data_IF_540613407115
#
_entry.id   IF_540613407115
#
_cell.length_a   1.000
_cell.length_b   1.000
_cell.length_c   1.000
_cell.angle_alpha   90.00
_cell.angle_beta   90.00
_cell.angle_gamma   90.00
#
_symmetry.space_group_name_H-M   'P 1'
#
loop_
_entity.id
_entity.type
_entity.pdbx_description
1 polymer ?
#
# COMPACT_ATOMS: atom_id res chain seq x y z
N UNK A 1 17.06 52.07 48.73
CA UNK A 1 15.58 52.35 48.30
C UNK A 1 15.62 52.45 46.71
N UNK A 2 14.64 51.97 45.92
CA UNK A 2 13.79 51.01 45.68
C UNK A 2 13.80 50.80 44.57
N UNK A 3 12.99 49.40 44.28
CA UNK A 3 12.24 48.80 43.33
C UNK A 3 12.10 49.11 42.15
N UNK A 4 11.92 48.56 41.24
CA UNK A 4 10.96 48.52 40.42
C UNK A 4 11.44 46.99 39.79
N UNK A 5 10.48 46.02 39.70
CA UNK A 5 9.37 45.24 39.93
C UNK A 5 9.36 45.06 38.18
N UNK A 6 9.72 43.89 37.54
CA UNK A 6 9.88 43.08 36.55
C UNK A 6 8.47 42.34 36.65
N UNK A 7 7.55 42.67 36.08
CA UNK A 7 5.89 41.81 35.76
C UNK A 7 6.33 40.84 34.95
N UNK A 8 5.72 39.81 35.76
CA UNK A 8 5.45 38.53 35.09
C UNK A 8 4.04 38.86 33.84
N UNK A 9 4.30 38.47 32.10
CA UNK A 9 3.38 37.85 31.00
C UNK A 9 2.90 36.94 31.72
N UNK A 10 1.83 37.55 32.04
CA UNK A 10 0.86 37.02 32.39
C UNK A 10 0.03 36.16 30.94
N UNK A 11 0.19 34.99 30.64
CA UNK A 11 -0.06 34.42 29.17
C UNK A 11 -1.46 33.57 29.24
N UNK A 12 -2.31 34.28 29.08
CA UNK A 12 -3.85 33.88 29.61
C UNK A 12 -4.06 32.60 28.63
N UNK A 13 -4.72 31.29 29.22
CA UNK A 13 -4.75 29.59 28.64
C UNK A 13 -6.32 30.14 27.48
N UNK A 14 -6.39 30.07 26.56
CA UNK A 14 -7.36 30.10 25.54
C UNK A 14 -7.55 28.57 25.72
N UNK A 15 -9.05 28.09 25.57
CA UNK A 15 -9.80 26.97 26.35
C UNK A 15 -10.31 27.03 24.43
N UNK A 16 -9.56 25.75 23.43
CA UNK A 16 -10.05 25.94 21.96
C UNK A 16 -10.72 24.40 22.22
N UNK A 17 -11.83 24.46 22.07
CA UNK A 17 -13.10 23.33 21.89
C UNK A 17 -12.63 21.92 20.93
N UNK A 18 -11.70 21.31 21.56
CA UNK A 18 -11.69 19.89 20.98
C UNK A 18 -11.84 19.23 20.02
N UNK A 19 -11.39 19.11 18.43
CA UNK A 19 -11.29 18.67 17.30
C UNK A 19 -10.04 17.95 16.84
N UNK A 20 -9.24 18.43 17.71
CA UNK A 20 -8.05 18.33 17.10
C UNK A 20 -6.81 18.16 18.14
N UNK A 21 -5.59 17.58 17.67
CA UNK A 21 -4.30 17.67 18.68
C UNK A 21 -3.97 19.03 19.26
N UNK A 22 -4.28 19.90 19.89
CA UNK A 22 -3.51 20.87 20.09
C UNK A 22 -2.71 21.12 21.20
N UNK A 23 -1.30 21.50 20.77
CA UNK A 23 -0.07 21.17 21.05
C UNK A 23 0.28 22.95 21.67
N UNK A 24 0.65 23.11 22.79
CA UNK A 24 0.93 24.27 23.47
C UNK A 24 2.20 23.92 23.62
N UNK A 25 3.48 24.59 22.89
CA UNK A 25 5.15 24.39 23.21
C UNK A 25 5.45 25.44 23.78
N UNK A 26 6.19 25.66 25.18
CA UNK A 26 6.22 27.03 25.80
C UNK A 26 7.73 26.14 26.22
N UNK A 27 8.84 27.11 25.06
CA UNK A 27 10.18 26.89 25.33
C UNK A 27 11.36 26.96 26.38
N UNK A 28 11.25 25.32 27.19
CA UNK A 28 12.03 26.02 28.46
C UNK A 28 13.50 27.01 28.09
N UNK A 29 13.92 27.36 28.97
CA UNK A 29 14.72 28.50 29.13
C UNK A 29 15.92 27.31 29.73
N UNK A 30 17.41 27.27 29.15
CA UNK A 30 17.91 26.39 30.11
C UNK A 30 19.09 27.77 30.74
N UNK A 31 19.02 28.13 31.65
CA UNK A 31 19.93 28.66 32.76
C UNK A 31 20.68 28.05 33.06
N UNK A 32 21.94 28.33 33.07
CA UNK A 32 22.70 28.10 33.80
C UNK A 32 24.17 28.79 33.86
N UNK A 33 24.94 28.93 35.37
CA UNK A 33 26.01 29.41 35.79
C UNK A 33 27.24 29.77 34.71
N UNK A 34 27.40 29.21 33.69
CA UNK A 34 28.46 28.98 32.71
C UNK A 34 29.51 30.07 33.60
N UNK A 35 28.87 31.36 33.41
CA UNK A 35 29.90 31.91 33.65
C UNK A 35 30.94 32.12 35.09
N UNK A 36 30.43 31.50 36.50
CA UNK A 36 30.69 31.22 37.41
C UNK A 36 31.47 29.85 37.09
N UNK A 37 30.77 28.81 36.75
CA UNK A 37 31.73 27.59 36.41
C UNK A 37 33.29 27.85 35.79
N UNK A 38 33.29 28.74 34.81
CA UNK A 38 34.21 28.84 33.98
C UNK A 38 34.99 29.83 34.33
N UNK A 39 34.77 30.73 35.49
CA UNK A 39 35.75 31.48 35.72
C UNK A 39 36.65 30.54 37.53
N UNK A 40 35.41 29.74 37.74
CA UNK A 40 35.90 28.72 39.19
C UNK A 40 36.98 27.41 37.93
N UNK A 41 36.77 27.19 36.71
CA UNK A 41 37.62 26.01 36.35
C UNK A 41 39.29 27.08 35.40
N UNK A 42 38.89 28.04 35.48
CA UNK A 42 40.07 28.83 34.93
C UNK A 42 40.81 29.41 36.54
N UNK A 43 40.76 29.62 37.65
CA UNK A 43 41.08 29.62 38.72
C UNK A 43 42.09 28.27 38.60
N UNK A 44 41.18 27.04 38.76
CA UNK A 44 41.28 25.72 39.30
C UNK A 44 42.75 25.15 38.06
N UNK A 45 42.72 25.85 37.25
CA UNK A 45 43.58 25.24 35.90
C UNK A 45 44.83 26.63 35.57
N UNK A 46 44.49 27.53 36.23
CA UNK A 46 45.53 28.53 36.36
C UNK A 46 46.94 28.28 36.85
N UNK A 47 47.01 27.56 38.18
CA UNK A 47 48.09 27.13 38.31
C UNK A 47 48.81 24.99 38.01
N UNK A 48 47.85 24.89 37.09
CA UNK A 48 47.97 23.81 36.15
C UNK A 48 48.83 24.15 34.81
N UNK A 49 48.44 25.27 34.13
CA UNK A 49 48.39 25.78 32.82
C UNK A 49 49.93 25.94 32.57
N UNK A 50 50.72 26.49 33.55
CA UNK A 50 52.34 26.84 33.42
C UNK A 50 53.33 25.68 34.36
N UNK A 51 52.71 24.56 35.19
CA UNK A 51 53.36 23.53 35.84
C UNK A 51 54.32 22.81 34.64
N UNK A 52 55.70 23.26 35.05
CA UNK A 52 56.32 21.92 34.53
C UNK A 52 56.70 20.70 35.38
N UNK A 53 56.64 19.74 35.34
CA UNK A 53 56.64 18.86 36.32
C UNK A 53 58.21 18.36 35.62
N UNK A 54 59.18 17.85 37.04
CA UNK A 54 60.06 17.23 36.76
C UNK A 54 60.01 15.39 36.37
N UNK A 55 60.33 15.56 35.18
CA UNK A 55 59.70 14.11 34.78
C UNK A 55 60.48 13.04 34.93
N UNK A 56 62.65 13.32 35.92
CA UNK A 56 63.31 12.65 36.21
C UNK A 56 62.88 12.05 37.49
N UNK A 57 61.91 12.26 38.23
CA UNK A 57 61.48 12.29 39.80
C UNK A 57 60.60 11.21 39.89
N UNK A 58 60.47 10.08 40.22
CA UNK A 58 59.16 9.07 40.21
C UNK A 58 58.12 10.10 41.20
N UNK A 59 58.06 10.74 42.02
CA UNK A 59 57.10 11.02 42.72
C UNK A 59 56.41 12.42 42.15
N UNK A 60 57.23 12.92 41.13
CA UNK A 60 56.33 13.85 40.58
C UNK A 60 55.82 13.81 39.16
N UNK A 61 55.95 12.64 38.67
CA UNK A 61 55.60 11.68 37.76
C UNK A 61 54.59 11.06 38.39
N UNK A 62 53.99 10.34 39.76
CA UNK A 62 52.91 10.04 40.27
C UNK A 62 51.59 11.43 40.26
N UNK A 63 52.44 12.35 40.78
CA UNK A 63 51.99 13.93 41.27
C UNK A 63 51.19 14.22 39.66
N UNK A 64 51.73 14.05 38.86
CA UNK A 64 51.87 14.64 37.47
C UNK A 64 50.43 13.85 37.06
N UNK A 65 50.43 12.19 37.32
CA UNK A 65 49.12 11.76 36.24
C UNK A 65 47.70 11.57 37.42
N UNK A 66 48.19 11.74 38.78
CA UNK A 66 46.66 12.49 39.55
C UNK A 66 46.42 13.71 39.15
N UNK A 67 47.17 14.59 38.93
CA UNK A 67 46.64 15.82 38.65
C UNK A 67 45.57 15.63 37.00
N UNK A 68 46.29 15.00 36.54
CA UNK A 68 45.99 15.03 34.28
C UNK A 68 44.15 13.79 35.04
N UNK A 69 44.32 13.25 35.87
CA UNK A 69 43.41 12.62 36.41
C UNK A 69 42.35 13.32 37.05
N UNK A 70 42.46 14.24 37.64
CA UNK A 70 41.72 14.95 38.37
C UNK A 70 41.29 15.71 37.46
N UNK A 71 41.34 16.55 36.45
CA UNK A 71 41.00 17.30 35.32
C UNK A 71 40.13 16.83 34.83
N UNK A 72 40.37 15.33 33.95
CA UNK A 72 39.87 14.72 33.12
C UNK A 72 38.22 14.25 33.87
N UNK A 73 39.01 14.14 35.23
CA UNK A 73 37.39 13.58 35.75
C UNK A 73 36.77 14.65 36.08
N UNK A 74 36.72 16.35 36.27
CA UNK A 74 36.22 17.67 36.27
C UNK A 74 35.45 17.57 34.64
N UNK A 75 35.99 17.61 33.49
CA UNK A 75 35.19 17.50 32.42
C UNK A 75 34.60 16.47 32.32
N UNK A 76 34.59 15.24 32.44
CA UNK A 76 33.62 14.13 32.88
C UNK A 76 32.41 14.67 33.41
N UNK A 77 32.42 15.18 34.62
CA UNK A 77 31.54 15.53 35.64
C UNK A 77 30.65 16.72 34.94
N UNK A 78 31.44 18.02 34.02
CA UNK A 78 30.37 18.29 33.10
C UNK A 78 30.08 18.19 32.24
N UNK A 79 30.15 16.84 31.09
CA UNK A 79 29.90 16.21 30.42
C UNK A 79 28.47 15.76 30.28
N UNK A 80 28.85 14.60 31.69
CA UNK A 80 27.75 14.04 32.25
C UNK A 80 26.14 15.00 32.97
N UNK A 81 26.65 16.05 33.13
CA UNK A 81 25.37 17.11 33.74
C UNK A 81 24.95 17.57 32.33
N UNK A 82 25.73 17.87 31.28
CA UNK A 82 24.96 18.52 29.93
C UNK A 82 24.53 17.39 29.36
N UNK A 83 24.48 16.32 29.35
CA UNK A 83 23.65 15.20 29.03
C UNK A 83 22.66 14.78 29.72
N UNK A 84 22.62 15.07 31.14
CA UNK A 84 21.74 14.90 32.43
C UNK A 84 20.52 15.42 31.59
N UNK A 85 20.69 16.90 31.52
CA UNK A 85 19.87 18.19 31.61
C UNK A 85 19.58 17.65 30.39
N UNK A 86 20.02 17.31 28.90
CA UNK A 86 19.80 17.16 27.36
C UNK A 86 18.36 16.07 27.59
N UNK A 87 19.08 14.81 28.20
CA UNK A 87 17.85 14.20 28.72
C UNK A 87 16.73 14.35 29.20
N UNK A 88 16.60 15.24 30.20
CA UNK A 88 15.59 15.54 31.03
C UNK A 88 14.51 16.53 30.05
N UNK A 89 15.53 17.48 29.12
CA UNK A 89 14.83 18.10 27.82
C UNK A 89 13.85 17.48 27.18
N UNK A 90 15.11 16.67 26.52
CA UNK A 90 14.14 15.36 25.55
C UNK A 90 12.82 14.94 26.15
N UNK A 91 13.00 14.84 27.05
CA UNK A 91 12.13 13.05 27.61
C UNK A 91 11.03 14.09 26.89
N UNK A 92 10.40 15.44 27.41
CA UNK A 92 8.27 15.32 27.20
C UNK A 92 8.99 15.49 25.84
N UNK A 93 9.48 15.59 24.80
CA UNK A 93 9.62 15.97 23.29
C UNK A 93 8.92 14.15 23.21
N UNK A 94 10.06 13.29 23.67
CA UNK A 94 10.00 11.56 23.02
C UNK A 94 8.70 11.58 23.30
N UNK A 95 8.19 11.57 24.69
CA UNK A 95 6.89 11.08 25.91
C UNK A 95 5.62 11.29 24.30
N UNK A 96 5.67 13.03 23.94
CA UNK A 96 4.75 13.36 23.22
C UNK A 96 4.62 13.03 21.51
N UNK A 97 6.40 12.55 21.02
CA UNK A 97 6.01 11.57 20.08
C UNK A 97 5.42 10.31 20.19
N UNK A 98 5.86 9.86 21.02
CA UNK A 98 5.52 8.55 21.41
C UNK A 98 4.31 8.39 21.38
N UNK A 99 3.45 9.31 22.24
CA UNK A 99 1.59 9.46 22.01
C UNK A 99 0.89 9.73 21.08
N UNK A 100 1.55 10.58 20.48
CA UNK A 100 1.58 11.00 18.98
C UNK A 100 1.51 9.83 18.13
N UNK A 101 2.90 9.04 18.13
CA UNK A 101 2.64 8.08 17.30
C UNK A 101 1.51 6.84 17.71
N UNK A 102 1.38 6.41 18.84
CA UNK A 102 0.55 5.47 19.47
C UNK A 102 -1.00 5.80 19.28
N UNK A 103 -1.17 7.10 18.92
CA UNK A 103 -2.40 7.31 18.50
C UNK A 103 -2.71 7.10 17.04
N UNK A 104 -1.59 7.63 16.11
CA UNK A 104 -1.53 7.50 14.83
C UNK A 104 -1.76 5.64 14.31
N UNK A 105 -0.71 4.88 15.17
CA UNK A 105 -1.31 3.78 14.92
C UNK A 105 -2.63 2.90 15.21
N UNK A 106 -3.10 3.52 16.17
CA UNK A 106 -4.79 3.05 16.27
C UNK A 106 -5.63 2.98 14.64
N UNK A 107 -5.54 4.67 14.69
CA UNK A 107 -5.88 5.08 13.34
C UNK A 107 -5.45 4.15 12.41
N UNK A 108 -4.37 4.15 12.28
CA UNK A 108 -4.16 2.67 10.78
C UNK A 108 -4.15 1.42 10.92
N UNK A 109 -4.52 1.13 12.43
CA UNK A 109 -4.99 0.09 12.55
C UNK A 109 -6.51 -0.24 12.36
N UNK A 110 -6.73 0.51 12.88
CA UNK A 110 -8.48 0.71 12.05
C UNK A 110 -9.23 0.55 10.89
N UNK A 111 -8.30 1.45 10.39
CA UNK A 111 -8.22 1.74 8.46
C UNK A 111 -7.57 0.47 7.62
N UNK A 112 -6.53 -0.20 8.46
CA UNK A 112 -6.60 -2.04 7.65
C UNK A 112 -7.35 -2.75 8.27
N UNK A 113 -7.78 -2.59 9.10
CA UNK A 113 -9.02 -4.10 9.85
C UNK A 113 -10.18 -3.35 8.54
N UNK A 114 -10.72 -2.14 7.95
CA UNK A 114 -12.02 -1.97 6.97
C UNK A 114 -11.38 -2.36 5.88
N UNK A 115 -10.01 -2.26 5.53
CA UNK A 115 -9.23 -3.03 4.55
C UNK A 115 -9.47 -4.05 4.21
N UNK A 116 -9.25 -4.94 5.25
CA UNK A 116 -9.33 -6.28 5.28
C UNK A 116 -10.78 -6.89 4.99
N UNK A 117 -11.78 -6.40 5.78
CA UNK A 117 -13.38 -6.59 5.40
C UNK A 117 -13.89 -6.19 4.17
N UNK A 118 -13.41 -5.08 3.40
CA UNK A 118 -13.63 -4.83 2.11
C UNK A 118 -13.03 -5.38 1.40
N UNK A 119 -11.63 -6.08 1.37
CA UNK A 119 -11.05 -6.84 0.76
C UNK A 119 -11.58 -8.19 0.92
N UNK A 120 -12.05 -9.01 1.79
CA UNK A 120 -12.67 -10.12 2.00
C UNK A 120 -14.15 -9.90 1.58
N UNK A 121 -14.82 -9.16 1.56
CA UNK A 121 -16.47 -9.11 0.86
C UNK A 121 -16.30 -8.77 -0.85
N UNK A 122 -14.87 -8.33 -1.06
CA UNK A 122 -14.71 -8.28 -2.13
C UNK A 122 -14.67 -9.61 -3.09
N UNK A 123 -13.52 -10.73 -2.14
CA UNK A 123 -13.37 -11.76 -2.57
C UNK A 123 -14.80 -12.64 -2.80
N UNK A 124 -15.63 -12.73 -1.47
CA UNK A 124 -16.74 -13.08 -1.14
C UNK A 124 -18.01 -12.91 -2.22
N UNK A 125 -17.70 -11.86 -3.10
CA UNK A 125 -18.46 -11.53 -4.36
C UNK A 125 -18.04 -11.90 -5.23
N UNK A 126 -16.85 -11.83 -5.59
CA UNK A 126 -16.07 -12.75 -6.78
C UNK A 126 -16.81 -14.03 -6.62
N UNK A 127 -16.60 -14.98 -5.45
CA UNK A 127 -16.46 -16.47 -5.47
C UNK A 127 -17.88 -16.97 -5.63
N UNK A 128 -19.36 -15.60 -5.26
CA UNK A 128 -20.74 -16.09 -5.74
C UNK A 128 -20.74 -15.58 -7.21
N UNK A 129 -20.60 -15.12 -7.29
CA UNK A 129 -20.58 -14.67 -9.04
C UNK A 129 -20.11 -15.30 -9.59
N UNK A 130 -18.80 -16.74 -9.68
CA UNK A 130 -18.30 -17.59 -9.91
C UNK A 130 -19.32 -18.67 -9.65
N UNK A 131 -19.70 -18.73 -8.76
CA UNK A 131 -20.56 -19.55 -8.31
C UNK A 131 -22.47 -19.91 -9.26
N UNK A 132 -22.43 -18.59 -9.24
CA UNK A 132 -23.91 -18.27 -10.16
C UNK A 132 -23.42 -18.62 -11.50
N UNK A 133 -22.65 -18.08 -12.15
CA UNK A 133 -21.77 -18.29 -13.89
C UNK A 133 -21.58 -19.64 -13.84
N UNK A 134 -20.96 -21.13 -12.53
CA UNK A 134 -20.54 -22.12 -12.76
C UNK A 134 -22.08 -22.71 -12.87
N UNK A 135 -22.85 -22.45 -12.04
CA UNK A 135 -24.02 -22.94 -11.70
C UNK A 135 -25.19 -22.66 -13.32
N UNK A 136 -25.32 -21.98 -13.54
CA UNK A 136 -25.69 -21.11 -14.97
C UNK A 136 -25.26 -21.69 -16.12
N UNK A 137 -23.77 -22.10 -16.05
CA UNK A 137 -23.36 -22.87 -17.27
C UNK A 137 -23.45 -24.42 -17.28
N UNK A 138 -23.21 -24.77 -16.25
CA UNK A 138 -24.11 -26.84 -15.41
C UNK A 138 -25.01 -27.17 -16.31
N UNK A 139 -26.05 -25.89 -15.95
CA UNK A 139 -27.36 -25.81 -16.56
C UNK A 139 -27.52 -25.83 -17.81
N UNK A 140 -27.05 -25.04 -18.37
CA UNK A 140 -27.11 -24.67 -20.32
C UNK A 140 -26.20 -25.65 -20.60
N UNK A 141 -25.15 -25.78 -20.33
CA UNK A 141 -23.93 -27.16 -20.80
C UNK A 141 -24.96 -28.31 -21.05
N UNK A 142 -25.73 -28.84 -19.98
CA UNK A 142 -25.96 -30.53 -19.46
C UNK A 142 -24.57 -31.32 -19.90
N UNK A 143 -25.46 -32.41 -20.98
CA UNK A 143 -24.59 -33.27 -20.70
C UNK A 143 -23.08 -33.00 -21.46
N UNK A 144 -22.68 -31.47 -21.81
CA UNK A 144 -21.26 -31.11 -22.30
C UNK A 144 -20.59 -30.52 -21.36
N UNK A 145 -21.27 -30.20 -19.72
CA UNK A 145 -20.55 -29.95 -18.82
C UNK A 145 -19.11 -31.11 -18.34
N UNK A 146 -19.13 -32.16 -18.02
CA UNK A 146 -18.35 -33.25 -17.85
C UNK A 146 -17.43 -33.31 -18.59
N UNK A 147 -17.38 -33.19 -20.09
CA UNK A 147 -16.44 -32.96 -21.29
C UNK A 147 -15.70 -31.43 -21.19
N UNK A 148 -16.34 -30.14 -20.76
CA UNK A 148 -16.25 -29.06 -21.37
C UNK A 148 -15.95 -28.21 -19.68
N UNK A 149 -15.19 -28.54 -18.50
CA UNK A 149 -15.86 -27.67 -17.75
C UNK A 149 -15.57 -26.07 -17.30
N UNK A 150 -16.37 -25.41 -16.87
CA UNK A 150 -16.90 -24.09 -16.48
C UNK A 150 -15.41 -23.64 -16.66
N UNK A 151 -14.68 -23.85 -15.75
CA UNK A 151 -12.67 -23.68 -15.69
C UNK A 151 -12.42 -23.28 -16.95
N UNK A 152 -12.56 -24.03 -18.28
CA UNK A 152 -12.30 -23.66 -18.95
C UNK A 152 -13.16 -22.90 -20.36
N UNK A 153 -14.07 -22.34 -19.99
CA UNK A 153 -14.59 -21.03 -20.25
C UNK A 153 -14.52 -20.05 -19.92
N UNK A 154 -14.25 -20.08 -18.68
CA UNK A 154 -14.11 -18.66 -17.24
C UNK A 154 -13.25 -17.59 -17.76
N UNK A 155 -13.61 -16.66 -17.91
CA UNK A 155 -13.41 -15.20 -18.28
C UNK A 155 -13.12 -14.51 -16.89
N UNK A 156 -11.60 -14.05 -16.32
CA UNK A 156 -11.65 -13.16 -14.81
C UNK A 156 -12.55 -11.93 -14.86
N UNK A 157 -12.79 -11.20 -16.33
CA UNK A 157 -13.50 -10.10 -16.70
C UNK A 157 -15.04 -10.36 -16.14
N UNK A 158 -15.33 -11.54 -16.34
CA UNK A 158 -16.82 -11.70 -15.72
C UNK A 158 -17.01 -11.15 -14.08
N UNK A 159 -16.30 -12.19 -13.83
CA UNK A 159 -16.04 -11.62 -11.98
C UNK A 159 -15.85 -10.02 -12.04
N UNK A 160 -15.11 -9.25 -12.63
CA UNK A 160 -15.51 -7.38 -12.01
C UNK A 160 -16.68 -6.93 -12.16
N UNK A 161 -17.10 -6.08 -10.85
CA UNK A 161 -18.29 -5.26 -10.38
C UNK A 161 -18.75 -4.81 -12.08
N UNK A 162 -17.79 -4.08 -12.86
CA UNK A 162 -18.24 -3.13 -13.92
C UNK A 162 -18.75 -3.62 -15.31
N UNK A 163 -18.46 -5.35 -15.55
CA UNK A 163 -19.10 -6.22 -16.05
C UNK A 163 -20.88 -6.38 -16.07
N UNK A 164 -20.71 -6.86 -15.11
CA UNK A 164 -22.34 -7.39 -14.43
C UNK A 164 -22.76 -8.32 -15.11
N UNK A 165 -23.58 -9.04 -14.21
CA UNK A 165 -24.12 -10.87 -14.34
C UNK A 165 -24.56 -11.00 -15.98
N UNK A 166 -25.67 -10.07 -16.13
CA UNK A 166 -26.14 -10.60 -17.04
C UNK A 166 -25.56 -10.85 -18.82
N UNK A 167 -24.43 -9.60 -18.74
CA UNK A 167 -23.25 -9.34 -19.86
C UNK A 167 -22.28 -11.04 -19.71
N UNK A 168 -22.22 -11.49 -18.31
CA UNK A 168 -21.43 -12.59 -18.46
C UNK A 168 -22.04 -13.76 -18.79
N UNK A 169 -23.33 -13.75 -18.40
CA UNK A 169 -24.44 -15.00 -18.66
C UNK A 169 -24.57 -14.58 -20.31
N UNK A 170 -24.70 -14.02 -21.19
CA UNK A 170 -25.03 -13.86 -22.33
C UNK A 170 -23.44 -14.21 -23.48
N UNK A 171 -22.03 -13.70 -22.80
CA UNK A 171 -20.81 -14.29 -23.26
C UNK A 171 -20.57 -15.29 -23.04
N UNK A 172 -20.92 -16.55 -21.65
CA UNK A 172 -21.01 -17.63 -21.47
C UNK A 172 -22.14 -18.28 -23.10
N UNK A 173 -23.29 -18.14 -23.00
CA UNK A 173 -23.93 -17.95 -24.05
C UNK A 173 -23.39 -18.05 -25.14
N UNK A 174 -22.82 -17.35 -25.71
CA UNK A 174 -22.30 -16.96 -27.20
C UNK A 174 -21.09 -18.02 -27.09
N UNK A 175 -20.38 -18.32 -26.36
CA UNK A 175 -19.27 -19.43 -25.82
C UNK A 175 -20.34 -20.55 -26.29
N UNK A 176 -20.72 -21.21 -26.04
CA UNK A 176 -21.33 -22.22 -26.02
C UNK A 176 -22.03 -22.70 -27.13
N UNK A 177 -22.54 -21.77 -27.40
CA UNK A 177 -23.18 -21.39 -28.92
C UNK A 177 -22.13 -22.14 -29.90
N UNK A 178 -21.14 -21.17 -29.82
CA UNK A 178 -19.98 -21.17 -30.57
C UNK A 178 -19.48 -22.85 -30.65
N UNK A 179 -19.10 -23.27 -29.32
CA UNK A 179 -18.92 -24.59 -29.01
C UNK A 179 -18.90 -25.88 -29.86
N UNK A 180 -20.66 -25.14 -29.57
CA UNK A 180 -21.91 -26.44 -29.62
C UNK A 180 -21.54 -26.86 -31.72
N UNK A 181 -21.68 -25.14 -32.55
CA UNK A 181 -21.45 -24.75 -33.71
C UNK A 181 -19.94 -25.48 -34.06
N UNK A 182 -18.99 -25.58 -33.92
CA UNK A 182 -17.49 -25.88 -34.12
C UNK A 182 -17.38 -27.22 -33.52
N UNK A 183 -18.24 -28.12 -32.92
CA UNK A 183 -18.58 -29.57 -32.48
C UNK A 183 -19.58 -30.27 -33.70
N UNK A 184 -20.38 -29.59 -34.17
CA UNK A 184 -21.02 -30.08 -35.05
C UNK A 184 -20.65 -30.49 -36.56
N UNK A 185 -19.72 -29.06 -36.91
CA UNK A 185 -18.44 -28.80 -38.04
C UNK A 185 -18.08 -30.25 -37.98
N UNK A 186 -17.68 -30.21 -36.73
CA UNK A 186 -16.46 -31.37 -36.59
C UNK A 186 -16.90 -32.78 -36.45
N UNK A 187 -17.75 -32.90 -36.10
CA UNK A 187 -18.99 -34.72 -36.51
C UNK A 187 -19.44 -34.41 -37.74
N UNK A 188 -19.67 -33.95 -38.83
CA UNK A 188 -19.72 -33.60 -40.31
C UNK A 188 -18.54 -34.22 -40.80
N UNK A 189 -17.44 -33.87 -40.47
CA UNK A 189 -16.16 -34.15 -41.02
C UNK A 189 -15.97 -35.72 -40.60
N UNK A 190 -16.51 -36.15 -39.40
CA UNK A 190 -15.97 -37.60 -38.97
C UNK A 190 -15.38 -38.90 -40.09
N UNK A 191 -16.28 -38.54 -41.11
CA UNK A 191 -15.90 -39.39 -42.10
C UNK A 191 -14.84 -39.10 -43.77
N UNK A 192 -14.50 -37.89 -43.70
CA UNK A 192 -13.43 -37.22 -43.87
C UNK A 192 -12.49 -37.06 -43.30
N UNK A 193 -12.32 -36.92 -42.43
CA UNK A 193 -11.04 -36.64 -41.40
C UNK A 193 -9.98 -37.71 -41.27
N UNK A 194 -8.81 -37.90 -41.63
CA UNK A 194 -8.04 -38.82 -40.88
C UNK A 194 -7.84 -38.69 -39.61
N UNK A 195 -7.50 -39.72 -38.65
CA UNK A 195 -7.41 -39.51 -37.19
C UNK A 195 -8.55 -38.39 -36.58
N UNK A 196 -9.73 -38.61 -37.11
CA UNK A 196 -10.61 -37.97 -36.29
C UNK A 196 -10.89 -37.85 -34.57
N UNK A 197 -10.43 -39.17 -34.31
CA UNK A 197 -10.50 -39.34 -33.25
C UNK A 197 -8.94 -37.99 -31.82
N UNK A 198 -7.98 -38.08 -32.62
CA UNK A 198 -7.04 -37.19 -32.27
C UNK A 198 -7.60 -35.80 -32.56
N UNK A 199 -8.42 -35.85 -33.52
CA UNK A 199 -8.80 -33.59 -33.66
C UNK A 199 -10.00 -33.93 -32.35
N UNK A 200 -10.85 -34.99 -32.15
CA UNK A 200 -11.96 -34.98 -31.13
C UNK A 200 -11.43 -34.38 -30.01
N UNK A 201 -10.20 -35.25 -29.59
CA UNK A 201 -9.26 -34.92 -28.07
C UNK A 201 -8.84 -33.47 -27.96
N UNK A 202 -8.20 -32.67 -29.15
CA UNK A 202 -7.34 -31.58 -29.20
C UNK A 202 -8.56 -30.56 -29.30
N UNK A 203 -9.90 -30.92 -29.68
CA UNK A 203 -11.24 -30.13 -29.78
C UNK A 203 -11.17 -29.65 -27.96
N UNK A 204 -12.01 -31.07 -27.46
CA UNK A 204 -12.64 -30.81 -26.40
C UNK A 204 -10.84 -30.12 -25.37
N UNK A 205 -9.83 -30.36 -25.83
CA UNK A 205 -8.68 -29.76 -24.80
C UNK A 205 -8.53 -28.18 -25.39
N UNK A 206 -8.65 -27.51 -26.32
CA UNK A 206 -8.61 -26.31 -27.21
C UNK A 206 -9.78 -25.51 -27.33
N UNK A 207 -11.13 -25.86 -27.35
CA UNK A 207 -11.80 -25.62 -27.59
C UNK A 207 -11.78 -24.38 -29.06
N UNK A 208 -11.21 -25.46 -29.79
CA UNK A 208 -10.50 -24.35 -31.15
C UNK A 208 -10.39 -25.51 -32.31
N UNK A 209 -11.64 -25.06 -32.91
CA UNK A 209 -11.93 -26.09 -34.32
C UNK A 209 -10.53 -25.89 -34.79
N UNK A 210 -9.94 -24.96 -35.34
CA UNK A 210 -8.85 -25.12 -36.11
C UNK A 210 -7.48 -25.69 -35.76
N UNK A 211 -7.26 -26.30 -34.27
CA UNK A 211 -6.47 -26.69 -33.62
C UNK A 211 -6.84 -27.93 -33.72
N UNK A 212 -8.33 -28.32 -33.67
CA UNK A 212 -8.01 -29.80 -33.76
C UNK A 212 -7.97 -30.38 -35.22
N UNK A 213 -8.45 -29.71 -36.33
CA UNK A 213 -7.91 -29.60 -37.70
C UNK A 213 -6.44 -30.11 -38.12
N UNK A 214 -5.81 -29.29 -37.42
CA UNK A 214 -4.30 -28.96 -37.83
C UNK A 214 -3.52 -30.49 -36.82
N UNK A 215 -4.06 -30.57 -36.21
CA UNK A 215 -3.30 -31.87 -34.84
C UNK A 215 -4.01 -33.26 -35.69
N UNK A 216 -5.56 -33.17 -36.13
CA UNK A 216 -5.28 -34.47 -37.36
C UNK A 216 -4.30 -34.47 -38.11
N UNK A 217 -4.41 -33.73 -38.66
CA UNK A 217 -3.25 -33.82 -40.14
C UNK A 217 -2.14 -33.82 -39.62
N UNK A 218 -1.54 -33.26 -38.65
CA UNK A 218 -0.39 -33.29 -38.04
C UNK A 218 0.04 -34.81 -37.71
N UNK A 219 -1.20 -35.94 -36.70
CA UNK A 219 -1.14 -37.01 -37.09
C UNK A 219 -1.05 -37.53 -37.78
N UNK A 220 -1.66 -37.56 -38.34
CA UNK A 220 -1.89 -38.30 -40.00
C UNK A 220 -0.11 -38.48 -40.70
N UNK A 221 0.74 -37.33 -40.88
CA UNK A 221 1.73 -36.87 -41.35
C UNK A 221 2.97 -37.42 -40.43
N UNK A 222 2.96 -37.61 -39.30
CA UNK A 222 3.68 -38.55 -38.33
C UNK A 222 3.42 -39.80 -38.62
N UNK A 223 1.91 -40.55 -38.36
CA UNK A 223 1.77 -41.76 -38.73
C UNK A 223 2.41 -41.91 -40.24
N UNK A 224 2.45 -41.29 -41.35
CA UNK A 224 3.60 -41.69 -42.51
C UNK A 224 4.70 -41.52 -42.43
N UNK A 225 4.93 -40.72 -41.71
CA UNK A 225 6.69 -40.98 -41.31
C UNK A 225 6.58 -42.01 -40.85
N UNK A 226 6.24 -42.66 -39.84
CA UNK A 226 6.50 -43.69 -38.99
C UNK A 226 6.71 -44.90 -39.78
N UNK A 227 5.44 -44.78 -40.57
CA UNK A 227 5.48 -45.92 -42.03
C UNK A 227 6.07 -46.27 -42.96
N UNK A 228 6.69 -44.90 -43.24
CA UNK A 228 7.79 -44.84 -44.03
C UNK A 228 8.66 -45.45 -44.05
N UNK A 229 9.40 -44.70 -42.37
CA UNK A 229 10.89 -45.08 -41.47
C UNK A 229 10.66 -46.24 -41.40
N UNK A 230 9.65 -47.20 -41.16
CA UNK A 230 9.16 -48.86 -41.05
C UNK A 230 9.11 -49.51 -41.82
N UNK A 231 8.87 -49.23 -43.02
CA UNK A 231 8.82 -49.70 -44.39
C UNK A 231 10.11 -50.01 -44.93
N UNK A 232 10.88 -48.56 -45.12
CA UNK A 232 12.56 -48.55 -45.37
C UNK A 232 13.31 -49.79 -44.29
N UNK A 233 13.47 -49.61 -42.93
CA UNK A 233 13.74 -50.31 -41.98
C UNK A 233 12.91 -52.29 -42.61
N UNK A 234 12.49 -52.54 -42.91
CA UNK A 234 11.44 -53.93 -43.57
C UNK A 234 12.03 -54.12 -44.30
N UNK A 235 12.47 -53.42 -45.88
CA UNK A 235 12.74 -53.38 -46.92
C UNK A 235 14.86 -53.49 -46.24
N UNK A 236 15.49 -52.83 -45.83
CA UNK A 236 16.70 -53.23 -45.31
C UNK A 236 16.79 -54.35 -44.46
N UNK A 237 15.86 -54.90 -43.89
CA UNK A 237 15.91 -56.82 -43.11
C UNK A 237 15.69 -57.30 -43.73
N UNK A 238 14.94 -57.41 -45.64
CA UNK A 238 14.90 -58.00 -46.13
C UNK A 238 15.86 -58.47 -47.21
N UNK A 239 16.80 -57.94 -47.30
CA UNK A 239 17.97 -57.58 -48.17
C UNK A 239 18.72 -58.33 -47.33
N UNK A 240 19.00 -58.70 -45.80
CA UNK A 240 19.89 -59.52 -45.14
C UNK A 240 19.72 -60.90 -45.17
N UNK A 241 20.27 -61.34 -45.90
CA UNK A 241 20.31 -63.14 -45.62
C UNK A 241 21.12 -63.21 -44.62
N UNK A 242 20.49 -63.92 -43.27
CA UNK A 242 21.86 -63.76 -42.05
C UNK A 242 23.12 -64.49 -42.12
N UNK A 243 24.07 -64.52 -42.25
CA UNK A 243 25.80 -64.97 -42.40
C UNK A 243 25.25 -65.89 -41.27
N UNK A 244 25.74 -66.75 -42.01
CA UNK A 244 25.69 -68.45 -40.92
C UNK A 244 27.16 -67.76 -40.17
N UNK A 245 27.20 -67.69 -39.23
CA UNK A 245 28.32 -68.03 -38.00
C UNK A 245 27.66 -68.56 -36.91
N UNK A 246 28.73 -70.41 -36.48
CA UNK A 246 28.56 -70.75 -35.13
C UNK A 246 29.37 -69.93 -34.29
N UNK A 247 28.99 -70.44 -33.03
CA UNK A 247 28.98 -69.42 -31.58
C UNK A 247 31.14 -68.80 -31.15
N UNK A 248 31.09 -67.88 -30.77
CA UNK A 248 32.24 -67.64 -30.47
C UNK A 248 31.87 -67.22 -29.20
N UNK A 249 32.11 -66.67 -28.21
CA UNK A 249 32.42 -66.70 -26.54
C UNK A 249 31.73 -65.10 -26.46
N UNK A 250 31.06 -64.63 -25.31
CA UNK A 250 30.50 -63.67 -24.70
C UNK A 250 31.28 -63.17 -24.17
N UNK A 251 31.14 -61.63 -24.64
CA UNK A 251 32.28 -60.45 -23.92
C UNK A 251 31.14 -60.48 -22.56
N UNK A 252 32.10 -60.12 -21.37
CA UNK A 252 31.07 -59.37 -20.40
C UNK A 252 30.43 -57.42 -20.95
N UNK A 253 29.35 -57.39 -20.00
CA UNK A 253 28.83 -56.21 -20.40
C UNK A 253 29.48 -54.95 -20.25
N UNK A 254 29.79 -54.02 -21.19
CA UNK A 254 30.29 -52.33 -20.93
C UNK A 254 29.49 -51.56 -20.40
N UNK A 255 29.53 -50.58 -19.59
CA UNK A 255 28.53 -50.03 -18.61
C UNK A 255 27.81 -49.00 -19.37
N UNK A 256 26.45 -48.84 -19.46
CA UNK A 256 25.44 -47.74 -20.16
C UNK A 256 26.12 -46.34 -19.78
N UNK A 257 26.70 -46.13 -21.22
CA UNK A 257 26.46 -44.18 -20.98
C UNK A 257 25.35 -43.70 -20.39
N UNK A 258 25.77 -43.34 -19.28
CA UNK A 258 24.71 -42.12 -18.55
C UNK A 258 24.01 -41.06 -19.07
N UNK A 259 22.95 -40.86 -18.86
CA UNK A 259 22.18 -39.99 -20.06
C UNK A 259 22.90 -38.66 -19.49
N UNK A 260 23.05 -37.58 -20.07
CA UNK A 260 23.62 -35.88 -20.56
C UNK A 260 22.40 -35.53 -19.93
N UNK A 261 22.68 -34.80 -18.68
CA UNK A 261 21.79 -33.92 -17.87
C UNK A 261 21.42 -32.44 -18.84
N UNK A 262 19.80 -32.85 -19.10
CA UNK A 262 19.23 -31.96 -19.40
C UNK A 262 19.81 -30.82 -19.37
N UNK A 263 20.01 -29.33 -20.14
CA UNK A 263 19.93 -27.93 -19.95
C UNK A 263 18.75 -27.61 -19.16
N UNK A 264 19.34 -26.89 -17.76
CA UNK A 264 18.27 -26.07 -17.15
C UNK A 264 17.63 -25.13 -17.74
N UNK A 265 16.43 -24.82 -17.40
CA UNK A 265 15.72 -23.90 -18.43
C UNK A 265 16.15 -22.12 -17.54
N UNK A 266 16.35 -21.49 -18.65
CA UNK A 266 16.92 -20.11 -18.22
C UNK A 266 15.58 -19.27 -17.65
N UNK A 267 16.20 -18.43 -16.48
CA UNK A 267 15.11 -17.64 -15.59
C UNK A 267 14.42 -16.95 -17.07
N UNK A 268 12.71 -17.03 -16.99
CA UNK A 268 12.51 -15.54 -17.84
C UNK A 268 12.60 -14.29 -16.86
N UNK A 269 12.81 -13.02 -17.81
CA UNK A 269 13.14 -11.55 -16.89
C UNK A 269 11.74 -11.43 -16.46
N UNK A 270 11.21 -10.92 -15.58
CA UNK A 270 9.68 -10.64 -14.91
C UNK A 270 9.06 -9.42 -15.39
N UNK A 271 8.00 -9.11 -15.80
CA UNK A 271 7.33 -8.19 -15.92
C UNK A 271 7.28 -6.48 -15.64
N UNK A 272 7.67 -6.01 -15.74
CA UNK A 272 7.97 -4.25 -15.17
C UNK A 272 7.00 -3.84 -15.01
N UNK A 273 7.33 -3.07 -13.62
CA UNK A 273 6.15 -2.88 -13.18
C UNK A 273 5.42 -1.72 -13.53
N UNK A 274 3.97 -1.82 -13.20
CA UNK A 274 2.77 -1.04 -13.80
C UNK A 274 3.08 0.40 -13.54
N UNK A 275 2.92 1.31 -13.73
CA UNK A 275 2.80 3.24 -13.60
C UNK A 275 1.81 3.08 -12.20
N UNK A 276 2.05 3.63 -11.15
CA UNK A 276 1.22 3.83 -9.92
C UNK A 276 -0.13 4.65 -9.95
N UNK A 277 -0.82 5.17 -10.38
CA UNK A 277 -2.53 5.36 -9.82
C UNK A 277 -1.94 6.83 -9.21
N UNK A 278 -2.12 7.64 -9.92
CA UNK A 278 -2.24 9.10 -9.04
C UNK A 278 -3.33 8.93 -8.55
N UNK A 279 -2.58 9.78 -6.93
CA UNK A 279 -3.87 10.24 -5.95
C UNK A 279 -4.87 10.49 -6.56
N UNK A 280 -5.77 10.33 -6.22
CA UNK A 280 -7.35 11.24 -6.43
C UNK A 280 -7.29 11.72 -5.13
N UNK A 281 -7.56 12.73 -5.32
CA UNK A 281 -8.12 13.89 -4.16
C UNK A 281 -9.62 13.33 -3.09
N UNK A 282 -8.94 12.91 -1.89
CA UNK A 282 -10.34 12.41 -1.25
C UNK A 282 -11.29 13.65 -1.22
N UNK A 283 -12.32 12.87 -1.54
CA UNK A 283 -13.56 14.02 -1.73
C UNK A 283 -13.85 13.76 0.08
N UNK A 284 -13.97 14.75 0.89
CA UNK A 284 -14.80 15.05 2.31
C UNK A 284 -16.36 14.04 2.24
N UNK A 285 -16.01 13.14 3.17
CA UNK A 285 -17.42 12.61 3.46
C UNK A 285 -18.19 13.16 4.35
N UNK A 286 -19.00 13.92 4.23
CA UNK A 286 -20.00 13.99 5.18
C UNK A 286 -20.58 12.69 5.76
N UNK A 287 -20.62 12.75 7.21
CA UNK A 287 -20.98 12.46 8.54
C UNK A 287 -22.93 12.54 8.07
N UNK A 288 -23.64 11.44 7.35
CA UNK A 288 -25.02 11.57 7.97
C UNK A 288 -25.44 11.74 9.55
N UNK A 289 -25.95 12.37 9.71
CA UNK A 289 -26.79 13.08 11.43
C UNK A 289 -25.63 13.66 12.14
N UNK A 290 -24.90 14.25 11.78
CA UNK A 290 -24.38 15.29 12.61
C UNK A 290 -24.53 16.03 13.11
N UNK A 291 -24.43 16.24 14.67
CA UNK A 291 -25.45 18.02 15.53
C UNK A 291 -24.36 18.78 14.55
N UNK A 292 -25.19 19.87 13.88
CA UNK A 292 -24.67 21.23 13.41
C UNK A 292 -24.50 22.27 14.44
N UNK A 293 -22.96 21.81 14.91
CA UNK A 293 -22.31 23.09 15.57
C UNK A 293 -21.99 24.81 14.87
N UNK A 294 -21.83 25.78 15.41
CA UNK A 294 -21.82 27.50 14.71
C UNK A 294 -19.86 26.58 14.87
N UNK A 295 -19.58 27.39 13.84
CA UNK A 295 -17.73 27.14 13.39
C UNK A 295 -17.37 28.69 12.71
N UNK A 296 -16.85 29.43 13.80
CA UNK A 296 -16.04 30.31 13.26
C UNK A 296 -14.65 29.96 12.05
N UNK A 297 -14.58 30.67 10.83
CA UNK A 297 -13.29 30.83 10.06
C UNK A 297 -12.81 32.00 10.08
N UNK A 298 -11.54 32.08 10.14
CA UNK A 298 -10.78 33.00 9.92
C UNK A 298 -9.84 33.50 9.33
N UNK A 299 -9.77 34.22 8.04
CA UNK A 299 -9.18 33.93 6.48
C UNK A 299 -8.31 35.02 7.04
N UNK A 300 -7.01 35.17 7.32
CA UNK A 300 -5.86 35.65 7.77
C UNK A 300 -5.79 37.26 6.60
N UNK A 301 -5.97 37.27 4.98
CA UNK A 301 -6.52 37.85 3.99
C UNK A 301 -7.25 37.24 2.77
N UNK A 302 -8.04 38.21 2.12
CA UNK A 302 -8.79 37.58 1.00
C UNK A 302 -9.24 39.30 0.70
N UNK A 303 -9.18 39.08 -1.10
CA UNK A 303 -10.48 39.68 -1.45
C UNK A 303 -11.33 39.63 -1.67
N UNK A 304 -12.44 40.50 -2.04
CA UNK A 304 -13.78 40.60 -2.00
C UNK A 304 -14.38 39.53 -2.90
N UNK A 305 -13.48 39.33 -3.84
CA UNK A 305 -13.76 38.55 -5.01
C UNK A 305 -14.04 37.34 -4.39
N UNK A 306 -12.06 36.79 -3.97
CA UNK A 306 -12.60 35.51 -2.96
C UNK A 306 -13.35 35.06 -1.99
N UNK A 307 -13.87 35.87 -1.40
CA UNK A 307 -14.81 35.94 0.01
C UNK A 307 -16.19 35.18 -0.92
N UNK A 308 -16.47 36.19 -2.22
CA UNK A 308 -17.56 36.00 -2.83
C UNK A 308 -17.88 34.93 -3.49
N UNK A 309 -16.38 33.91 -4.25
CA UNK A 309 -16.25 32.64 -4.70
C UNK A 309 -16.51 31.24 -3.43
N UNK A 310 -15.52 31.54 -2.22
CA UNK A 310 -16.17 30.93 -0.86
C UNK A 310 -17.30 30.79 -0.85
N UNK A 311 -17.77 31.81 -0.67
CA UNK A 311 -19.67 31.83 -0.82
C UNK A 311 -20.68 31.15 -1.25
N UNK A 312 -19.42 31.10 -2.83
CA UNK A 312 -20.97 29.97 -3.67
C UNK A 312 -20.31 28.77 -3.51
N UNK A 313 -18.95 28.51 -3.30
CA UNK A 313 -18.77 27.08 -3.10
C UNK A 313 -19.38 26.86 -1.96
N UNK A 314 -19.26 27.37 -0.69
CA UNK A 314 -20.16 26.97 0.68
C UNK A 314 -21.64 26.61 0.32
N UNK A 315 -22.28 27.66 -0.25
CA UNK A 315 -23.70 27.46 -0.81
C UNK A 315 -23.71 26.33 -2.10
N UNK A 316 -22.96 25.78 -2.28
CA UNK A 316 -22.87 24.72 -3.20
C UNK A 316 -22.79 23.19 -2.74
N UNK A 317 -22.48 23.37 -1.03
CA UNK A 317 -22.11 22.17 -0.81
C UNK A 317 -23.28 20.96 -0.29
N UNK A 318 -23.93 19.95 -0.30
CA UNK A 318 -24.36 19.34 0.15
C UNK A 318 -24.37 18.25 1.53
N UNK A 319 -24.61 18.52 2.93
CA UNK A 319 -25.78 20.06 3.50
C UNK A 319 -25.18 21.02 2.90
N UNK A 320 -26.21 22.39 2.91
CA UNK A 320 -25.57 23.80 2.17
C UNK A 320 -25.04 24.16 3.87
N UNK A 321 -23.52 24.31 3.62
CA UNK A 321 -23.18 25.46 4.60
C UNK A 321 -23.60 27.06 4.66
N UNK A 322 -24.47 27.35 5.54
CA UNK A 322 -25.10 28.58 6.09
C UNK A 322 -24.36 29.64 6.54
N UNK A 323 -23.98 30.98 6.59
CA UNK A 323 -22.88 31.53 6.75
C UNK A 323 -22.81 33.23 6.38
N UNK A 324 -22.43 33.89 7.04
CA UNK A 324 -22.27 35.31 6.70
C UNK A 324 -20.56 35.75 6.98
N UNK A 325 -20.78 36.77 6.07
CA UNK A 325 -18.77 36.89 6.23
C UNK A 325 -19.29 38.44 6.39
N UNK A 326 -17.95 38.58 7.96
CA UNK A 326 -17.62 39.93 8.77
C UNK A 326 -16.34 40.19 8.59
N UNK A 327 -16.02 41.43 8.00
CA UNK A 327 -14.68 41.46 8.21
C UNK A 327 -14.54 42.42 9.47
N UNK A 328 -13.10 42.25 9.86
CA UNK A 328 -11.90 43.14 11.13
C UNK A 328 -11.78 41.80 11.87
N UNK A 329 -10.80 42.13 13.01
CA UNK A 329 -10.60 41.26 13.97
C UNK A 329 -11.36 40.22 14.98
N UNK A 330 -11.30 39.19 15.36
CA UNK A 330 -12.06 38.31 15.94
C UNK A 330 -13.00 38.98 16.85
N UNK A 331 -12.38 39.67 17.57
CA UNK A 331 -13.55 40.50 18.78
C UNK A 331 -14.55 41.89 18.05
N UNK A 332 -13.74 42.39 16.74
CA UNK A 332 -15.00 43.16 16.14
C UNK A 332 -15.94 42.41 15.54
N UNK A 333 -16.15 41.63 14.88
CA UNK A 333 -16.82 40.33 14.42
C UNK A 333 -17.75 39.91 15.41
N UNK A 334 -17.01 39.57 16.42
CA UNK A 334 -18.14 39.24 17.83
C UNK A 334 -18.89 40.08 18.17
N UNK A 335 -18.63 41.53 18.41
CA UNK A 335 -19.31 42.65 18.60
C UNK A 335 -19.94 43.13 17.31
N UNK A 336 -20.04 42.55 16.05
CA UNK A 336 -21.23 43.19 15.29
C UNK A 336 -21.43 42.31 15.43
N UNK A 337 -21.89 40.83 15.56
CA UNK A 337 -23.43 40.01 15.44
C UNK A 337 -23.70 40.22 16.63
N UNK A 338 -23.19 40.53 18.27
CA UNK A 338 -23.92 40.86 19.41
C UNK A 338 -25.07 42.05 19.10
N UNK A 339 -24.35 42.48 18.74
CA UNK A 339 -25.05 44.08 18.48
C UNK A 339 -26.19 43.77 17.45
N UNK A 340 -25.86 42.99 16.48
CA UNK A 340 -27.34 42.59 15.08
C UNK A 340 -28.35 41.64 16.03
N UNK A 341 -27.77 40.49 17.00
CA UNK A 341 -28.26 39.95 17.99
C UNK A 341 -29.66 40.72 18.66
N UNK A 342 -28.90 41.62 19.49
CA UNK A 342 -29.72 42.88 20.18
C UNK A 342 -30.61 43.72 20.00
N UNK A 343 -29.95 43.97 18.31
CA UNK A 343 -31.20 45.15 17.42
C UNK A 343 -32.26 44.21 16.77
N UNK A 344 -32.04 42.56 16.65
CA UNK A 344 -33.24 42.04 16.12
C UNK A 344 -33.98 41.49 17.28
N UNK A 345 -33.63 41.34 18.52
CA UNK A 345 -34.21 41.49 20.19
C UNK A 345 -35.40 42.44 20.31
N UNK A 346 -34.61 43.64 19.84
CA UNK A 346 -35.78 44.78 20.34
C UNK A 346 -36.61 45.34 18.94
N UNK A 347 -36.57 44.75 18.05
CA UNK A 347 -37.12 44.87 16.58
C UNK A 347 -37.94 44.15 17.11
N UNK A 348 -37.96 42.91 17.36
CA UNK A 348 -39.28 41.36 18.09
C UNK A 348 -39.96 42.84 19.08
N UNK A 349 -39.58 43.06 20.32
CA UNK A 349 -40.26 43.37 21.14
C UNK A 349 -41.14 44.31 20.40
N UNK A 350 -40.35 45.63 19.77
CA UNK A 350 -41.00 47.33 19.20
C UNK A 350 -42.33 46.59 18.63
N UNK A 351 -42.01 45.40 17.96
CA UNK A 351 -43.26 45.09 16.87
C UNK A 351 -44.30 44.50 17.90
N UNK A 352 -44.30 44.07 18.81
CA UNK A 352 -45.08 43.61 19.89
C UNK A 352 -45.98 44.69 20.87
N UNK A 353 -44.72 45.68 20.82
CA UNK A 353 -45.90 46.90 21.25
C UNK A 353 -46.83 47.61 20.52
N UNK A 354 -46.83 48.03 19.40
CA UNK A 354 -47.12 48.44 18.45
C UNK A 354 -48.24 47.49 17.91
N UNK A 355 -48.90 46.87 17.83
CA UNK A 355 -50.12 45.61 17.09
C UNK A 355 -51.55 45.43 17.93
#
# INVERSE_FOLDING_TARGET
MSSKADKPIEVEAEVIEGRGLTVSFTPAAIDANFDALDARVEELIEGYAEARYDLTSPDEIKQAKRDRTYLNGIAKEIDERRKAVKREYMRPLDDFEARANAITAKVKKASANIKEQLDEDEERRKDRAYAILKEYYEDLAGMLAPVVPYERIHDEKWLNKTFGEMKAKAAIDEKVAKVATDWETLQAQREALPRYEVAEREFFASLDLGAALNAAREAQEADERIAGMRAEMAEYGRDETPPDTEPETAPEPMPAPEPAPSPAPAPEPMPAPDPAPAPQAAAPVAVPGGRYVPCVMVIQAASVEQMQQIGRFCGSLRPRVTGKFVTGTLEEAYMKECAQVVAAAAAREGAVANG
#
